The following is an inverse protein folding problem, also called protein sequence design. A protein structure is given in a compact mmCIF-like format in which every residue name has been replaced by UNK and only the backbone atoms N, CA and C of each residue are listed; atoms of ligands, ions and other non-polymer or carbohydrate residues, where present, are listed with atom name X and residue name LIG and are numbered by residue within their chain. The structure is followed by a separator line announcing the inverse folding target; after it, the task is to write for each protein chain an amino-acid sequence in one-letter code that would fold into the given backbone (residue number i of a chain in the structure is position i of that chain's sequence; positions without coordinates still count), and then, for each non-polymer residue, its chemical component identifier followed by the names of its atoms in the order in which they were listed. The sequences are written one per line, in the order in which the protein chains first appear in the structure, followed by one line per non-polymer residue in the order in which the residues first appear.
data_IF_265465183482
#
_entry.id   IF_265465183482
#
_cell.length_a   1.000
_cell.length_b   1.000
_cell.length_c   1.000
_cell.angle_alpha   90.00
_cell.angle_beta   90.00
_cell.angle_gamma   90.00
#
_symmetry.space_group_name_H-M   'P 1'
#
loop_
_entity.id
_entity.type
_entity.pdbx_description
1 polymer ?
#
# COMPACT_ATOMS: atom_id res chain seq x y z
N UNK A 1 34.65 -9.67 -7.62
CA UNK A 1 33.85 -8.81 -7.09
C UNK A 1 32.29 -9.75 -7.87
N UNK A 2 31.59 -10.66 -6.94
CA UNK A 2 30.33 -11.10 -7.60
C UNK A 2 29.46 -9.49 -7.43
N UNK A 3 28.69 -10.00 -8.54
CA UNK A 3 27.38 -9.91 -8.30
C UNK A 3 26.06 -10.64 -8.63
N UNK A 4 25.29 -10.35 -7.68
CA UNK A 4 24.35 -11.26 -7.57
C UNK A 4 22.79 -11.10 -7.92
N UNK A 5 22.13 -11.29 -9.27
CA UNK A 5 20.76 -10.66 -9.34
C UNK A 5 19.97 -11.86 -9.39
N UNK A 6 18.49 -11.63 -8.72
CA UNK A 6 17.17 -12.70 -8.60
C UNK A 6 16.02 -11.72 -9.31
N UNK A 7 15.80 -12.26 -10.31
CA UNK A 7 14.04 -11.62 -10.51
C UNK A 7 13.08 -11.83 -8.99
N UNK A 8 13.75 -12.63 -8.53
CA UNK A 8 11.99 -12.32 -7.41
C UNK A 8 12.57 -12.02 -6.12
N UNK A 9 11.68 -11.46 -5.22
CA UNK A 9 12.35 -11.23 -3.88
C UNK A 9 12.86 -11.97 -2.80
N UNK A 10 13.42 -10.96 -2.19
CA UNK A 10 15.31 -12.08 -1.55
C UNK A 10 14.88 -11.51 -0.26
N UNK A 11 14.95 -12.17 0.34
CA UNK A 11 14.87 -12.00 2.23
C UNK A 11 16.03 -11.30 2.72
N UNK A 12 15.73 -10.47 4.05
CA UNK A 12 16.61 -9.40 4.27
C UNK A 12 18.07 -10.77 5.19
N UNK A 13 17.72 -12.00 5.26
CA UNK A 13 18.50 -12.81 5.96
C UNK A 13 20.00 -13.09 4.49
N UNK A 14 19.21 -13.12 3.40
CA UNK A 14 20.22 -13.30 2.43
C UNK A 14 20.96 -11.80 2.02
N UNK A 15 20.67 -10.99 2.45
CA UNK A 15 21.13 -9.37 2.23
C UNK A 15 21.92 -9.38 3.46
N UNK A 16 21.77 -10.23 4.69
CA UNK A 16 22.57 -9.77 5.37
C UNK A 16 23.90 -10.71 5.44
N UNK A 17 23.90 -11.70 4.74
CA UNK A 17 25.33 -12.40 4.42
C UNK A 17 25.85 -12.66 3.35
N UNK A 18 25.83 -10.87 2.48
CA UNK A 18 26.49 -10.13 1.39
C UNK A 18 27.89 -9.98 1.85
N UNK A 19 28.93 -10.35 1.48
CA UNK A 19 30.27 -10.03 1.86
C UNK A 19 30.35 -8.25 1.45
N UNK A 20 31.40 -7.67 2.23
CA UNK A 20 31.58 -6.37 1.93
C UNK A 20 31.42 -5.66 0.65
N UNK A 21 32.12 -6.41 -0.31
CA UNK A 21 32.14 -5.84 -1.58
C UNK A 21 31.01 -6.46 -3.12
N UNK A 22 30.37 -7.47 -2.47
CA UNK A 22 29.30 -8.09 -3.15
C UNK A 22 28.11 -7.04 -3.19
N UNK A 23 27.25 -7.04 -4.22
CA UNK A 23 26.26 -6.17 -4.99
C UNK A 23 25.03 -6.98 -5.15
N UNK A 24 23.68 -6.63 -4.76
CA UNK A 24 22.81 -7.52 -5.24
C UNK A 24 21.77 -6.56 -5.79
N UNK A 25 20.73 -6.90 -6.49
CA UNK A 25 19.55 -5.96 -7.06
C UNK A 25 18.23 -6.01 -6.32
N UNK A 26 18.34 -6.18 -5.07
CA UNK A 26 17.05 -6.02 -4.22
C UNK A 26 17.47 -5.06 -2.60
N UNK A 27 16.45 -4.00 -2.67
CA UNK A 27 16.66 -3.30 -1.51
C UNK A 27 15.96 -3.76 -0.54
N UNK A 28 16.68 -3.96 1.08
CA UNK A 28 15.93 -4.64 2.00
C UNK A 28 14.77 -3.81 2.10
N UNK A 29 13.57 -4.37 2.40
CA UNK A 29 12.42 -3.91 2.84
C UNK A 29 11.64 -3.13 1.56
N UNK A 30 12.27 -3.62 0.39
CA UNK A 30 10.98 -3.22 -0.84
C UNK A 30 9.85 -3.41 -0.87
N UNK A 31 8.83 -4.09 0.07
CA UNK A 31 7.90 -4.98 0.14
C UNK A 31 6.98 -4.15 0.16
N UNK A 32 7.45 -3.38 1.20
CA UNK A 32 6.29 -2.02 1.69
C UNK A 32 5.91 -1.27 0.76
N UNK A 33 6.89 -1.23 -0.54
CA UNK A 33 6.22 -0.34 -1.40
C UNK A 33 5.46 -1.14 -2.86
N UNK A 34 6.18 -2.37 -2.77
CA UNK A 34 5.46 -3.01 -4.26
C UNK A 34 4.46 -3.92 -4.04
N UNK A 35 4.73 -4.50 -2.85
CA UNK A 35 3.45 -5.64 -2.49
C UNK A 35 1.64 -4.50 -1.93
N UNK A 36 0.92 -5.18 -2.92
CA UNK A 36 -0.42 -3.96 -2.61
C UNK A 36 -1.09 -3.51 -0.89
N UNK A 37 -0.72 -4.95 -0.17
CA UNK A 37 -1.08 -4.58 0.99
C UNK A 37 -0.30 -3.57 1.73
N UNK A 38 0.98 -3.32 1.40
CA UNK A 38 2.36 -2.99 2.05
C UNK A 38 2.07 -1.14 1.62
N UNK A 39 1.86 -1.53 0.31
CA UNK A 39 1.92 0.12 -0.31
C UNK A 39 0.18 0.67 -0.54
N UNK A 40 -0.93 0.11 0.00
CA UNK A 40 -2.17 0.41 0.59
C UNK A 40 -1.55 1.03 1.38
N UNK A 41 -1.56 0.22 3.11
CA UNK A 41 -1.04 0.46 4.24
C UNK A 41 -0.37 2.10 4.36
N UNK A 42 0.71 2.27 3.65
CA UNK A 42 2.03 3.32 3.73
C UNK A 42 1.42 4.55 2.88
N UNK A 43 0.65 4.16 1.85
CA UNK A 43 0.00 5.45 0.92
C UNK A 43 -1.53 5.87 1.65
N UNK A 44 -2.48 5.10 2.35
CA UNK A 44 -3.69 5.69 3.30
C UNK A 44 -3.08 6.07 4.22
N UNK A 45 -1.52 5.80 5.28
CA UNK A 45 -1.17 6.82 6.26
C UNK A 45 -0.67 7.84 5.48
N UNK A 46 -0.27 8.13 4.75
CA UNK A 46 0.41 9.07 3.96
C UNK A 46 -0.51 10.18 3.20
N UNK A 47 -1.66 9.56 2.69
CA UNK A 47 -2.94 10.52 2.61
C UNK A 47 -3.47 11.50 4.18
N UNK A 48 -3.19 10.52 4.91
CA UNK A 48 -3.61 11.17 6.54
C UNK A 48 -3.10 12.06 6.86
N UNK A 49 -1.33 12.02 6.64
CA UNK A 49 -0.54 12.52 7.14
C UNK A 49 -0.21 14.16 6.91
N UNK A 50 -0.12 14.36 5.32
CA UNK A 50 0.15 15.02 4.06
C UNK A 50 -1.05 15.39 3.55
N UNK A 51 -2.12 14.60 3.27
CA UNK A 51 -3.06 15.36 2.27
C UNK A 51 -2.95 14.74 0.89
N UNK A 52 -3.13 16.33 0.05
CA UNK A 52 -3.11 16.99 -1.33
C UNK A 52 -2.40 16.05 -2.54
N UNK A 53 -1.06 16.21 -1.38
CA UNK A 53 -0.03 15.41 -2.77
C UNK A 53 -0.31 13.56 -2.82
N UNK A 54 -0.95 13.39 -1.92
CA UNK A 54 -1.20 11.67 -1.86
C UNK A 54 -2.54 11.29 -2.36
N UNK A 55 -3.27 12.23 -3.06
CA UNK A 55 -4.86 11.76 -3.70
C UNK A 55 -4.38 11.11 -4.97
N UNK A 56 -3.30 11.20 -5.21
CA UNK A 56 -3.13 10.15 -6.40
C UNK A 56 -3.62 8.58 -6.65
N UNK A 57 -3.53 8.34 -5.08
CA UNK A 57 -3.76 7.04 -4.75
C UNK A 57 -4.90 6.85 -4.26
N UNK A 58 -6.09 5.56 -5.23
CA UNK A 58 -7.27 5.69 -4.42
C UNK A 58 -7.70 5.28 -3.27
N UNK A 59 -8.71 5.61 -2.94
CA UNK A 59 -9.18 4.90 -1.45
C UNK A 59 -8.99 3.27 -1.56
N UNK A 60 -8.24 2.55 -0.54
CA UNK A 60 -7.99 1.41 -0.32
C UNK A 60 -8.19 1.25 0.35
N UNK A 61 -8.75 -0.62 0.90
CA UNK A 61 -9.30 -1.36 2.10
C UNK A 61 -8.52 -2.38 1.97
N UNK A 62 -8.02 -2.59 3.13
CA UNK A 62 -7.27 -4.35 3.36
C UNK A 62 -7.96 -4.69 4.69
N UNK A 63 -8.56 -5.66 3.01
CA UNK A 63 -9.08 -7.32 4.02
C UNK A 63 -8.16 -8.12 5.00
N UNK A 64 -8.93 -8.35 6.42
CA UNK A 64 -10.52 -8.36 6.84
C UNK A 64 -10.04 -6.78 7.80
N UNK A 65 -9.03 -6.52 7.94
CA UNK A 65 -8.80 -5.45 8.83
C UNK A 65 -9.96 -4.42 8.89
N UNK A 66 -9.68 -3.21 7.17
CA UNK A 66 -10.56 -2.42 6.97
C UNK A 66 -12.13 -2.59 6.87
N UNK A 67 -12.80 -4.11 6.56
CA UNK A 67 -13.70 -4.54 6.80
C UNK A 67 -15.24 -3.25 6.90
N UNK A 68 -15.01 -3.27 8.76
CA UNK A 68 -15.62 -1.66 8.96
C UNK A 68 -16.07 -0.79 8.20
N UNK A 69 -15.16 -0.47 8.08
CA UNK A 69 -14.87 1.17 7.62
C UNK A 69 -15.14 1.06 5.83
N UNK A 70 -15.30 -0.13 5.04
CA UNK A 70 -15.73 -0.12 3.82
C UNK A 70 -17.14 -0.10 4.38
N UNK A 71 -17.80 -1.03 4.99
CA UNK A 71 -19.04 -1.22 5.02
C UNK A 71 -19.88 0.13 5.62
N UNK A 72 -19.30 1.17 6.35
CA UNK A 72 -19.92 2.34 6.79
C UNK A 72 -19.70 3.07 5.72
N UNK A 73 -18.46 3.31 4.12
CA UNK A 73 -18.48 4.23 3.24
C UNK A 73 -19.47 4.02 2.74
N UNK A 74 -19.69 2.68 2.48
CA UNK A 74 -21.21 2.08 1.59
C UNK A 74 -21.71 2.09 2.16
N UNK A 75 -22.62 2.29 2.80
CA UNK A 75 -23.41 2.66 3.39
C UNK A 75 -24.01 4.56 3.28
N UNK A 76 -22.88 5.14 3.70
CA UNK A 76 -22.81 6.47 3.76
C UNK A 76 -22.88 7.15 2.54
N UNK A 77 -22.16 6.18 1.57
CA UNK A 77 -22.55 6.73 -0.32
C UNK A 77 -23.69 6.60 -0.55
N UNK A 78 -24.36 5.58 -0.03
CA UNK A 78 -25.67 4.47 -0.44
C UNK A 78 -27.07 6.13 -0.02
N UNK A 79 -26.84 6.16 1.08
CA UNK A 79 -27.60 7.31 1.84
C UNK A 79 -27.69 8.65 1.06
N UNK A 80 -26.58 9.13 0.72
CA UNK A 80 -26.39 10.14 -0.35
C UNK A 80 -27.00 10.04 -1.50
N UNK A 81 -27.00 9.00 -2.37
CA UNK A 81 -27.48 8.62 -3.19
C UNK A 81 -29.30 9.38 -3.39
N UNK A 82 -29.88 8.40 -2.36
CA UNK A 82 -31.18 8.49 -2.03
C UNK A 82 -31.80 9.83 -1.93
N UNK A 83 -31.14 11.09 -1.26
CA UNK A 83 -31.28 12.36 -1.10
C UNK A 83 -31.33 13.37 -2.11
N UNK A 84 -30.74 12.82 -3.34
CA UNK A 84 -30.98 13.39 -4.46
C UNK A 84 -32.00 13.47 -5.68
N UNK A 85 -33.34 12.84 -5.02
CA UNK A 85 -34.02 12.37 -5.86
C UNK A 85 -35.04 13.18 -5.27
N UNK A 86 -34.99 14.01 -4.16
CA UNK A 86 -36.60 14.73 -3.51
C UNK A 86 -36.91 16.16 -3.96
N UNK A 87 -36.83 16.39 -5.63
CA UNK A 87 -37.30 17.61 -6.22
C UNK A 87 -38.72 17.19 -6.91
N UNK A 88 -39.94 17.46 -5.90
CA UNK A 88 -41.22 17.76 -6.40
C UNK A 88 -41.69 18.34 -5.15
#
# INVERSE_FOLDING_TARGET
MGVEVYDRAVTNKRVGQLGRMQKINHFPGMLELVRKAGTARNLNKMLLACGKPYKFFPTTYIMPADYPALKLEWRLTNNNRNHGNKTF
#
